data_IF_425535973379
#
_entry.id   IF_425535973379
#
_cell.length_a   1.000
_cell.length_b   1.000
_cell.length_c   1.000
_cell.angle_alpha   90.00
_cell.angle_beta   90.00
_cell.angle_gamma   90.00
#
_symmetry.space_group_name_H-M   'P 1'
#
loop_
_entity.id
_entity.type
_entity.pdbx_description
1 polymer ?
#
# COMPACT_ATOMS: atom_id res chain seq x y z
N UNK A 1 48.94 6.16 -7.90
CA UNK A 1 48.42 4.81 -7.22
C UNK A 1 48.00 5.26 -5.86
N UNK A 2 46.70 5.32 -5.69
CA UNK A 2 45.97 4.94 -5.75
C UNK A 2 44.58 5.70 -5.41
N UNK A 3 43.66 6.05 -5.67
CA UNK A 3 42.33 6.70 -5.27
C UNK A 3 41.72 6.06 -4.39
N UNK A 4 40.77 6.11 -3.24
CA UNK A 4 40.12 5.46 -2.73
C UNK A 4 38.79 5.36 -3.78
N UNK A 5 37.97 4.22 -3.90
CA UNK A 5 37.02 3.78 -4.24
C UNK A 5 35.83 4.56 -3.49
N UNK A 6 34.73 4.87 -3.77
CA UNK A 6 33.59 5.11 -2.53
C UNK A 6 32.75 3.94 -2.53
N UNK A 7 32.67 3.46 -1.07
CA UNK A 7 31.89 2.45 -0.88
C UNK A 7 30.45 2.85 -1.06
N UNK A 8 30.15 2.21 -1.98
CA UNK A 8 28.49 2.20 -2.16
C UNK A 8 27.69 1.45 -1.05
N UNK A 9 27.11 2.15 0.03
CA UNK A 9 26.19 1.92 0.80
C UNK A 9 25.06 1.37 0.13
N UNK A 10 24.80 -0.17 -0.09
CA UNK A 10 23.67 -0.49 -0.39
C UNK A 10 22.74 0.16 0.85
N UNK A 11 21.38 -0.14 -0.19
CA UNK A 11 20.09 0.80 0.51
C UNK A 11 19.96 -0.54 1.85
N UNK A 12 19.78 0.65 2.94
CA UNK A 12 19.42 -0.50 4.11
C UNK A 12 17.85 -1.36 3.92
N UNK A 13 18.26 -2.42 4.25
CA UNK A 13 17.38 -3.48 4.20
C UNK A 13 16.11 -2.84 4.91
N UNK A 14 14.84 -3.07 4.61
CA UNK A 14 13.88 -2.50 5.10
C UNK A 14 13.75 -3.55 6.39
N UNK A 15 13.77 -2.98 7.10
CA UNK A 15 13.26 -3.92 8.40
C UNK A 15 11.96 -3.77 8.85
N UNK A 16 11.36 -4.39 8.59
CA UNK A 16 9.51 -4.13 8.79
C UNK A 16 9.87 -4.69 10.63
N UNK A 17 9.65 -3.35 11.28
CA UNK A 17 8.99 -4.49 12.56
C UNK A 17 7.73 -4.16 12.82
N UNK A 18 6.83 -5.38 12.49
CA UNK A 18 5.54 -4.99 12.95
C UNK A 18 5.12 -5.41 14.84
N UNK A 19 4.47 -3.75 14.98
CA UNK A 19 4.31 -3.57 16.28
C UNK A 19 3.34 -5.29 17.09
N UNK A 20 3.87 -5.39 17.86
CA UNK A 20 3.21 -6.14 19.09
C UNK A 20 1.94 -6.98 18.46
N UNK A 21 2.19 -8.03 17.66
CA UNK A 21 0.91 -8.84 17.23
C UNK A 21 0.52 -9.57 18.53
N UNK A 22 -1.17 -9.77 18.47
CA UNK A 22 -1.69 -11.28 19.38
C UNK A 22 -1.54 -12.22 18.65
N UNK A 23 -0.31 -13.05 19.64
CA UNK A 23 0.38 -14.48 19.08
C UNK A 23 -0.94 -15.20 18.20
N UNK A 24 -2.13 -15.39 18.32
CA UNK A 24 -2.89 -15.88 17.56
C UNK A 24 -3.42 -15.25 16.50
N UNK A 25 -2.99 -13.89 15.87
CA UNK A 25 -3.54 -13.57 14.60
C UNK A 25 -2.61 -13.99 13.56
N UNK A 26 -1.33 -14.45 14.15
CA UNK A 26 -0.39 -14.79 12.39
C UNK A 26 -0.34 -13.67 11.80
N UNK A 27 -0.25 -14.28 10.58
CA UNK A 27 -0.24 -13.26 9.56
C UNK A 27 -1.58 -12.31 9.04
N UNK A 28 -2.55 -12.69 9.86
CA UNK A 28 -4.08 -11.69 9.42
C UNK A 28 -4.07 -10.12 9.19
N UNK A 29 -3.05 -9.41 9.75
CA UNK A 29 -3.01 -8.32 10.17
C UNK A 29 -1.80 -8.01 8.76
N UNK A 30 -1.21 -8.69 8.40
CA UNK A 30 -0.29 -8.09 7.26
C UNK A 30 -1.18 -8.28 6.01
N UNK A 31 -1.89 -9.56 5.79
CA UNK A 31 -2.49 -9.53 4.86
C UNK A 31 -4.00 -8.65 4.49
N UNK A 32 -4.89 -8.04 5.70
CA UNK A 32 -5.79 -7.44 6.05
C UNK A 32 -5.35 -5.94 5.78
N UNK A 33 -4.22 -5.48 5.82
CA UNK A 33 -3.04 -4.08 5.93
C UNK A 33 -3.00 -3.97 4.38
N UNK A 34 -2.67 -4.87 3.29
CA UNK A 34 -2.32 -5.70 1.97
C UNK A 34 -3.77 -4.98 1.25
N UNK A 35 -4.84 -5.56 1.84
CA UNK A 35 -5.98 -5.56 1.23
C UNK A 35 -6.59 -4.50 1.14
N UNK A 36 -6.23 -3.83 2.36
CA UNK A 36 -6.85 -2.03 2.92
C UNK A 36 -6.11 -1.13 1.93
N UNK A 37 -4.68 -1.46 1.96
CA UNK A 37 -4.15 -0.79 0.66
C UNK A 37 -4.51 -0.93 -0.48
N UNK A 38 -4.95 -2.28 -1.52
CA UNK A 38 -5.63 -2.14 -2.69
C UNK A 38 -6.93 -1.70 -2.54
N UNK A 39 -7.86 -1.70 -1.77
CA UNK A 39 -9.20 -1.04 -1.37
C UNK A 39 -8.86 0.43 -2.18
N UNK A 40 -8.19 0.85 -0.90
CA UNK A 40 -7.94 2.79 -1.09
C UNK A 40 -7.95 2.80 -1.85
N UNK A 41 -6.76 2.16 -2.89
CA UNK A 41 -6.41 2.56 -4.26
C UNK A 41 -7.04 2.13 -5.61
N UNK A 42 -7.95 1.14 -5.41
CA UNK A 42 -9.52 1.87 -6.34
C UNK A 42 -9.75 2.07 -5.74
N UNK A 43 -10.85 3.13 -4.63
CA UNK A 43 -11.43 4.38 -4.70
C UNK A 43 -10.65 5.18 -5.09
N UNK A 44 -9.47 5.48 -5.03
CA UNK A 44 -8.73 6.28 -5.85
C UNK A 44 -8.87 6.59 -7.53
N UNK A 45 -8.71 5.86 -7.75
CA UNK A 45 -8.99 5.34 -8.96
C UNK A 45 -10.61 5.44 -9.98
N UNK A 46 -11.43 5.31 -8.78
CA UNK A 46 -12.54 5.00 -8.98
C UNK A 46 -13.26 7.09 -8.89
N UNK A 47 -12.48 7.92 -8.36
CA UNK A 47 -12.44 8.75 -8.12
C UNK A 47 -12.09 9.87 -9.20
N UNK A 48 -11.24 9.58 -9.64
CA UNK A 48 -10.11 10.25 -10.66
C UNK A 48 -11.10 9.89 -11.59
N UNK A 49 -11.13 8.67 -12.32
CA UNK A 49 -12.35 8.53 -13.26
C UNK A 49 -14.05 9.24 -13.23
N UNK A 50 -14.39 9.32 -12.00
CA UNK A 50 -15.16 10.50 -12.21
C UNK A 50 -15.15 11.82 -12.34
N UNK A 51 -13.92 11.63 -11.91
CA UNK A 51 -13.24 14.00 -12.48
C UNK A 51 -13.15 13.73 -13.69
N UNK A 52 -12.91 12.88 -14.85
CA UNK A 52 -12.69 12.57 -16.08
C UNK A 52 -13.59 12.40 -16.60
N UNK A 53 -14.85 12.24 -15.96
CA UNK A 53 -16.10 11.90 -16.94
C UNK A 53 -15.94 10.73 -17.92
N UNK A 54 -15.42 9.83 -16.80
CA UNK A 54 -14.96 8.27 -17.45
C UNK A 54 -15.99 7.03 -17.08
N UNK A 55 -16.98 7.79 -15.98
CA UNK A 55 -17.76 6.82 -15.30
C UNK A 55 -18.93 7.25 -15.56
N UNK A 56 -20.08 6.27 -16.37
CA UNK A 56 -21.57 6.41 -15.76
C UNK A 56 -21.95 6.54 -14.74
N UNK A 57 -23.09 7.37 -13.94
CA UNK A 57 -23.71 7.21 -12.83
C UNK A 57 -23.85 5.94 -12.17
N UNK A 58 -24.31 4.77 -13.23
CA UNK A 58 -24.73 3.30 -12.84
C UNK A 58 -23.23 2.93 -12.47
N UNK A 59 -22.23 2.87 -12.91
CA UNK A 59 -20.68 2.52 -12.75
C UNK A 59 -20.37 3.05 -11.62
N UNK A 60 -20.61 4.47 -11.24
CA UNK A 60 -20.50 4.95 -10.08
C UNK A 60 -21.07 3.99 -8.96
N UNK A 61 -22.01 3.78 -8.88
CA UNK A 61 -23.17 3.40 -8.33
C UNK A 61 -22.74 2.22 -7.55
N UNK A 62 -22.24 1.55 -8.81
CA UNK A 62 -21.83 -0.02 -8.61
C UNK A 62 -20.45 0.03 -7.62
N UNK A 63 -19.45 1.04 -8.18
CA UNK A 63 -17.85 0.48 -7.82
C UNK A 63 -18.19 0.81 -6.19
N UNK A 64 -19.25 2.47 -5.77
CA UNK A 64 -19.42 2.74 -4.30
C UNK A 64 -19.63 1.25 -3.68
N UNK A 65 -20.45 0.81 -4.01
CA UNK A 65 -21.64 -0.11 -3.57
C UNK A 65 -20.61 -1.61 -3.07
N UNK A 66 -19.80 -1.27 -3.73
CA UNK A 66 -18.62 -2.98 -3.91
C UNK A 66 -17.36 -2.57 -2.87
N UNK A 67 -16.92 -0.98 -2.88
CA UNK A 67 -16.16 -1.03 -2.45
C UNK A 67 -16.62 -0.72 -0.38
N UNK A 68 -18.35 -0.38 -0.67
CA UNK A 68 -18.56 -0.33 0.74
C UNK A 68 -18.18 -1.86 1.36
N UNK A 69 -18.95 -2.62 0.83
CA UNK A 69 -18.92 -4.30 0.74
C UNK A 69 -17.29 -4.75 1.26
N UNK A 70 -16.51 -4.35 0.26
CA UNK A 70 -14.91 -4.65 0.66
C UNK A 70 -14.16 -4.15 1.90
N UNK A 71 -14.95 -3.10 2.43
CA UNK A 71 -14.60 -2.41 3.72
C UNK A 71 -15.52 -2.93 4.84
N UNK A 72 -16.90 -3.23 4.30
CA UNK A 72 -17.85 -4.09 5.99
C UNK A 72 -16.67 -5.71 5.85
N UNK A 73 -16.58 -5.83 4.86
CA UNK A 73 -15.89 -7.51 4.82
C UNK A 73 -14.28 -7.37 5.59
N UNK A 74 -13.52 -6.25 5.33
CA UNK A 74 -12.16 -6.31 6.18
C UNK A 74 -12.24 -5.85 7.41
N UNK A 75 -13.46 -4.39 8.22
CA UNK A 75 -13.88 -4.93 9.09
C UNK A 75 -14.03 -5.93 10.15
N UNK A 76 -15.03 -6.78 9.60
CA UNK A 76 -15.56 -8.17 10.08
C UNK A 76 -14.54 -8.93 10.02
N UNK A 77 -13.30 -8.87 9.22
CA UNK A 77 -12.52 -10.25 9.90
C UNK A 77 -11.47 -9.28 10.42
N UNK A 78 -11.77 -7.87 10.78
CA UNK A 78 -10.29 -7.14 11.77
C UNK A 78 -11.09 -7.81 13.24
N UNK A 79 -12.51 -8.34 13.11
CA UNK A 79 -13.33 -8.23 14.69
C UNK A 79 -12.58 -10.05 15.06
N UNK A 80 -12.83 -10.65 13.73
CA UNK A 80 -12.67 -12.20 13.57
C UNK A 80 -11.55 -12.40 14.39
N UNK A 81 -10.31 -11.87 13.27
CA UNK A 81 -8.96 -11.47 13.80
C UNK A 81 -8.73 -10.92 15.22
N UNK A 82 -9.20 -10.35 16.25
CA UNK A 82 -9.27 -9.41 17.26
C UNK A 82 -8.22 -8.66 17.00
N UNK A 83 -7.85 -7.60 16.02
CA UNK A 83 -7.14 -6.78 14.83
C UNK A 83 -8.22 -5.22 15.60
N UNK A 84 -7.55 -4.30 15.67
CA UNK A 84 -7.14 -3.20 15.84
C UNK A 84 -7.34 -2.67 14.31
N UNK A 85 -8.47 -2.04 13.86
CA UNK A 85 -8.18 -1.33 12.45
C UNK A 85 -7.17 -0.60 12.47
N UNK A 86 -6.78 0.29 13.42
CA UNK A 86 -5.31 1.14 13.13
C UNK A 86 -4.23 0.60 12.84
N UNK A 87 -4.19 -0.50 13.93
CA UNK A 87 -3.11 -1.09 13.12
C UNK A 87 -2.54 -2.03 11.96
N UNK A 88 -3.76 -1.87 11.13
CA UNK A 88 -3.53 -2.08 10.01
C UNK A 88 -2.61 -1.54 9.03
N UNK A 89 -2.30 0.03 9.38
CA UNK A 89 -1.56 0.96 9.04
C UNK A 89 0.11 0.66 9.63
N UNK A 90 0.53 -0.05 8.89
CA UNK A 90 2.27 -0.09 9.58
C UNK A 90 2.95 1.11 8.76
N UNK A 91 3.61 1.64 10.13
CA UNK A 91 4.80 2.58 9.90
C UNK A 91 6.39 1.70 9.49
N UNK A 92 6.63 2.24 8.04
CA UNK A 92 8.15 1.83 7.28
C UNK A 92 8.82 3.10 7.99
N UNK A 93 9.11 3.59 9.03
CA UNK A 93 10.04 4.05 9.36
C UNK A 93 10.21 5.68 8.89
N UNK A 94 11.42 5.99 8.27
CA UNK A 94 11.71 6.91 7.10
C UNK A 94 10.90 6.95 5.77
N UNK A 95 10.37 6.19 5.17
CA UNK A 95 9.31 5.83 4.44
C UNK A 95 7.89 6.70 4.76
N UNK A 96 7.56 7.03 6.16
CA UNK A 96 6.43 6.85 6.13
C UNK A 96 5.57 5.65 6.74
N UNK A 97 4.20 6.01 6.43
CA UNK A 97 2.78 4.74 6.41
C UNK A 97 2.53 4.36 5.29
N UNK A 98 2.11 3.24 5.44
CA UNK A 98 1.39 2.53 4.17
C UNK A 98 0.21 3.29 3.98
N UNK A 99 -0.81 3.99 4.72
CA UNK A 99 -2.11 4.46 4.64
C UNK A 99 -2.21 5.77 5.54
N UNK A 100 -2.81 6.82 4.87
CA UNK A 100 -3.01 7.88 5.87
C UNK A 100 -3.61 7.51 7.00
N UNK A 101 -3.44 8.73 7.90
CA UNK A 101 -3.74 8.39 9.67
C UNK A 101 -5.31 9.40 9.34
N UNK A 102 -6.21 8.48 9.51
CA UNK A 102 -7.69 8.82 9.61
C UNK A 102 -8.32 9.63 8.07
N UNK A 103 -9.29 8.59 8.02
CA UNK A 103 -10.23 9.64 6.65
C UNK A 103 -9.65 9.48 5.57
N UNK A 104 -10.73 9.26 4.35
CA UNK A 104 -10.63 8.13 3.47
C UNK A 104 -9.56 9.36 2.12
N UNK A 105 -9.05 8.56 1.33
CA UNK A 105 -8.06 9.20 0.18
C UNK A 105 -8.80 10.09 -0.82
N UNK A 106 -8.26 11.39 -0.72
CA UNK A 106 -8.53 12.08 -2.45
C UNK A 106 -7.48 12.13 -2.68
N UNK A 107 -7.71 11.78 -4.36
CA UNK A 107 -6.42 11.30 -5.25
C UNK A 107 -5.81 12.73 -5.55
N UNK A 108 -4.30 12.72 -5.44
CA UNK A 108 -3.74 14.22 -6.21
C UNK A 108 -3.80 15.38 -5.26
N UNK A 109 -4.45 15.00 -4.22
CA UNK A 109 -3.69 15.88 -2.85
C UNK A 109 -2.64 15.53 -2.04
N UNK A 110 -1.53 16.27 -1.79
CA UNK A 110 -0.24 16.38 -1.08
C UNK A 110 -0.75 16.52 0.38
N UNK A 111 -0.39 15.15 0.83
CA UNK A 111 -0.16 15.45 2.45
C UNK A 111 1.03 16.28 3.25
N UNK A 112 0.72 16.38 3.92
CA UNK A 112 2.20 16.63 4.73
C UNK A 112 3.10 15.79 5.31
N UNK A 113 2.42 14.49 4.97
CA UNK A 113 2.92 12.84 5.74
C UNK A 113 2.97 11.79 4.80
N UNK A 114 3.92 11.73 3.75
CA UNK A 114 3.92 10.75 2.64
C UNK A 114 3.61 9.87 3.31
N UNK A 115 3.13 8.65 1.93
CA UNK A 115 2.44 7.82 2.25
C UNK A 115 2.62 7.11 1.03
N UNK A 116 3.15 5.31 1.57
CA UNK A 116 2.87 4.90 0.27
C UNK A 116 1.57 4.33 -0.44
N UNK A 117 0.67 4.42 -0.35
CA UNK A 117 -0.60 4.70 -1.07
C UNK A 117 -0.60 6.51 -2.01
N UNK A 118 -0.23 7.04 -1.01
CA UNK A 118 -0.01 8.25 -2.11
C UNK A 118 0.99 8.01 -2.88
N UNK A 119 2.20 7.23 -2.59
CA UNK A 119 3.11 7.02 -4.04
C UNK A 119 2.50 6.26 -4.94
N UNK A 120 1.59 5.34 -4.73
CA UNK A 120 1.47 4.47 -5.86
C UNK A 120 0.25 4.57 -6.59
N UNK A 121 -0.66 5.59 -6.38
CA UNK A 121 -1.25 6.61 -6.50
C UNK A 121 -1.30 7.63 -7.81
N UNK A 122 0.35 8.10 -7.20
CA UNK A 122 0.86 9.20 -7.96
C UNK A 122 1.70 8.38 -9.03
N UNK A 123 1.93 7.38 -9.10
CA UNK A 123 2.84 6.29 -9.87
C UNK A 123 1.88 5.87 -10.89
N UNK A 124 0.63 5.71 -10.60
CA UNK A 124 -0.36 5.06 -11.03
C UNK A 124 -1.12 6.27 -12.24
N UNK A 125 -0.97 7.21 -11.58
CA UNK A 125 -1.48 8.19 -12.84
C UNK A 125 -0.32 8.74 -13.41
N UNK A 126 1.25 8.87 -13.25
CA UNK A 126 2.28 9.14 -13.82
C UNK A 126 2.28 8.17 -15.33
N UNK A 127 2.29 7.18 -14.70
CA UNK A 127 2.71 5.52 -15.99
C UNK A 127 4.15 5.33 -15.53
N UNK A 128 4.77 5.37 -14.46
CA UNK A 128 6.30 5.04 -14.02
C UNK A 128 6.75 3.81 -13.89
N UNK A 129 7.36 3.21 -14.49
CA UNK A 129 7.81 1.84 -13.90
C UNK A 129 8.49 1.76 -13.03
N UNK A 130 8.72 0.86 -11.86
CA UNK A 130 9.63 0.81 -10.77
C UNK A 130 9.74 -0.23 -10.43
N UNK A 131 11.30 -1.04 -10.61
CA UNK A 131 11.68 -2.23 -10.44
C UNK A 131 12.19 -1.71 -8.95
N UNK A 132 12.02 -3.16 -8.34
CA UNK A 132 12.63 -3.25 -6.76
C UNK A 132 12.76 -4.88 -6.59
N UNK A 133 13.03 -5.19 -5.57
CA UNK A 133 13.61 -6.73 -4.43
C UNK A 133 12.82 -6.23 -3.39
N UNK A 134 12.21 -7.42 -3.06
CA UNK A 134 11.85 -7.33 -1.58
C UNK A 134 12.74 -8.96 -0.70
N UNK A 135 13.11 -8.95 -0.28
CA UNK A 135 13.56 -10.53 0.68
C UNK A 135 12.56 -10.03 2.09
N UNK A 136 11.87 -11.52 2.44
CA UNK A 136 10.94 -11.83 3.58
C UNK A 136 11.61 -12.81 4.30
N UNK A 137 11.93 -12.47 5.44
CA UNK A 137 12.96 -13.58 6.44
C UNK A 137 11.92 -14.01 7.56
N UNK A 138 12.53 -14.91 8.29
CA UNK A 138 12.35 -15.20 9.51
C UNK A 138 13.34 -16.05 10.39
N UNK A 139 13.16 -15.84 11.37
CA UNK A 139 14.65 -16.30 12.01
C UNK A 139 15.77 -16.17 11.86
N UNK A 140 15.95 -14.73 11.23
CA UNK A 140 17.09 -14.43 10.40
C UNK A 140 17.53 -15.34 9.30
N UNK A 141 16.57 -15.92 8.11
CA UNK A 141 16.95 -16.95 7.21
C UNK A 141 15.60 -15.97 6.61
N UNK A 142 16.53 -16.17 5.40
CA UNK A 142 15.63 -14.91 4.11
C UNK A 142 15.18 -16.25 3.58
N UNK A 143 13.69 -16.17 3.27
CA UNK A 143 13.30 -17.50 2.91
C UNK A 143 12.16 -17.23 1.48
N UNK A 144 11.85 -16.02 1.17
CA UNK A 144 10.88 -15.39 0.13
C UNK A 144 12.06 -14.48 -0.52
N UNK A 145 12.37 -14.57 -2.00
CA UNK A 145 13.05 -13.72 -2.32
C UNK A 145 11.93 -12.71 -3.43
N UNK A 146 11.25 -11.59 -3.64
CA UNK A 146 10.48 -11.40 -4.30
C UNK A 146 11.12 -10.52 -5.08
N UNK A 147 10.86 -10.36 -6.75
CA UNK A 147 11.34 -9.30 -7.58
C UNK A 147 9.93 -8.77 -8.05
N UNK A 148 9.96 -7.47 -7.15
CA UNK A 148 8.79 -6.30 -7.36
C UNK A 148 8.84 -5.72 -8.90
N UNK A 149 8.22 -6.04 -10.14
CA UNK A 149 8.18 -5.50 -11.14
C UNK A 149 7.06 -4.46 -11.50
N UNK A 150 7.08 -3.24 -10.49
CA UNK A 150 5.77 -2.60 -10.95
C UNK A 150 6.10 -1.53 -12.14
N UNK A 151 5.09 -2.02 -13.17
CA UNK A 151 4.45 -1.48 -14.49
C UNK A 151 3.87 -0.77 -14.72
N UNK A 152 3.55 0.55 -14.32
CA UNK A 152 2.95 1.62 -14.39
C UNK A 152 2.87 2.38 -15.92
N UNK A 153 1.61 2.29 -16.42
CA UNK A 153 1.51 2.80 -17.78
C UNK A 153 0.54 3.73 -17.80
N UNK A 154 0.58 5.16 -18.52
CA UNK A 154 -0.21 6.56 -18.51
C UNK A 154 -0.83 6.71 -19.88
N UNK A 155 -1.68 5.69 -20.09
CA UNK A 155 -2.62 6.01 -21.53
C UNK A 155 -3.61 4.76 -21.38
N UNK A 156 -4.93 5.60 -21.82
CA UNK A 156 -6.02 5.26 -21.38
C UNK A 156 -6.77 3.63 -22.05
N UNK A 157 -7.19 2.68 -21.30
CA UNK A 157 -8.15 2.26 -22.12
C UNK A 157 -9.57 2.32 -22.25
#
# INVERSE_FOLDING_TARGET
MTSPEPSAELPSTLLLQPKSRSKDAGLAPLLLTVVELVRQLMEAQVIRRMEAGDLTDADLDRAAESLRKLEEQVVHLCEVFEIDPADLNIDLGEMGTLLPQSGGYYPGEKSSQPTILELLDRLLNTGIVVEGDVELGLAQLNLIHAKLRLVLTSKPL
#
